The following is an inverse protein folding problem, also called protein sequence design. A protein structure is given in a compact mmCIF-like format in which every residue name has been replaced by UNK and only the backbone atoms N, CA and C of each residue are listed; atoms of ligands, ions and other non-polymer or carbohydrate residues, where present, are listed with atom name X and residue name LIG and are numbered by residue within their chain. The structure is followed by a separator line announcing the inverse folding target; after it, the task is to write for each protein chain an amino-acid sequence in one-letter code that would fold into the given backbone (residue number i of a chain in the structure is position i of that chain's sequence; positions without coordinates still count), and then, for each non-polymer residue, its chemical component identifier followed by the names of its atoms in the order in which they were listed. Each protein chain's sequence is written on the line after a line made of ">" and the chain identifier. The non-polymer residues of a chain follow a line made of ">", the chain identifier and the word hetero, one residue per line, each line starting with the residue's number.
data_IF_206655726856
#
_entry.id   IF_206655726856
#
_cell.length_a   1.000
_cell.length_b   1.000
_cell.length_c   1.000
_cell.angle_alpha   90.00
_cell.angle_beta   90.00
_cell.angle_gamma   90.00
#
_symmetry.space_group_name_H-M   'P 1'
#
loop_
_entity.id
_entity.type
_entity.pdbx_description
1 polymer ?
#
# COMPACT_ATOMS: atom_id res chain seq x y z
N UNK A 1 -38.16 4.50 9.66
CA UNK A 1 -36.98 5.14 9.95
C UNK A 1 -36.87 6.42 10.10
N UNK A 2 -37.02 7.25 8.72
CA UNK A 2 -36.77 9.00 9.02
C UNK A 2 -38.05 9.41 9.65
N UNK A 3 -39.29 9.04 9.69
CA UNK A 3 -40.20 9.62 11.03
C UNK A 3 -40.01 9.30 12.13
N UNK A 4 -39.32 8.24 12.38
CA UNK A 4 -38.55 7.91 13.89
C UNK A 4 -37.59 8.94 13.80
N UNK A 5 -36.96 9.39 13.31
CA UNK A 5 -35.58 9.99 13.55
C UNK A 5 -36.03 11.40 13.84
N UNK A 6 -36.95 11.78 13.04
CA UNK A 6 -37.57 13.26 12.56
C UNK A 6 -38.60 13.42 14.59
N UNK A 7 -39.11 12.35 14.92
CA UNK A 7 -39.77 12.51 16.24
C UNK A 7 -39.25 11.95 17.30
N UNK A 8 -37.82 13.45 17.83
CA UNK A 8 -37.16 12.58 18.74
C UNK A 8 -37.49 13.06 20.31
N UNK A 9 -38.82 12.28 20.58
CA UNK A 9 -39.02 12.45 21.50
C UNK A 9 -38.62 11.42 22.90
N UNK A 10 -37.58 10.75 22.33
CA UNK A 10 -37.04 9.30 22.96
C UNK A 10 -35.54 9.48 23.75
N UNK A 11 -35.47 8.94 24.82
CA UNK A 11 -33.79 9.52 25.55
C UNK A 11 -33.13 8.14 24.48
N UNK A 12 -33.46 7.90 23.77
CA UNK A 12 -32.70 6.26 23.25
C UNK A 12 -32.00 7.13 22.07
N UNK A 13 -30.29 6.59 21.94
CA UNK A 13 -29.43 6.92 21.32
C UNK A 13 -29.53 5.33 19.92
N UNK A 14 -30.10 6.06 18.73
CA UNK A 14 -29.79 4.90 17.60
C UNK A 14 -28.55 5.29 16.89
N UNK A 15 -27.51 4.19 16.84
CA UNK A 15 -26.44 3.56 15.97
C UNK A 15 -26.82 3.21 14.71
N UNK A 16 -26.75 3.93 13.40
CA UNK A 16 -26.31 2.87 12.36
C UNK A 16 -24.76 3.25 12.22
N UNK A 17 -24.75 1.85 11.37
CA UNK A 17 -23.43 1.58 10.85
C UNK A 17 -24.05 0.97 9.46
N UNK A 18 -23.00 1.24 8.49
CA UNK A 18 -22.76 1.75 6.89
C UNK A 18 -21.77 1.52 6.59
N UNK A 19 -21.10 0.35 5.98
CA UNK A 19 -19.48 0.17 5.50
C UNK A 19 -19.66 1.18 3.82
N UNK A 20 -20.20 1.21 3.43
CA UNK A 20 -20.24 2.12 2.44
C UNK A 20 -21.47 3.21 2.44
N UNK A 21 -21.33 4.62 2.57
CA UNK A 21 -21.99 5.88 1.91
C UNK A 21 -22.24 6.15 0.48
N UNK A 22 -23.11 5.76 -0.09
CA UNK A 22 -23.52 6.14 -1.22
C UNK A 22 -24.41 7.71 -1.55
N UNK A 23 -23.71 8.62 -1.79
CA UNK A 23 -24.11 10.46 -1.60
C UNK A 23 -25.14 10.55 -3.01
N UNK A 24 -25.37 9.25 -3.75
CA UNK A 24 -26.22 9.62 -4.88
C UNK A 24 -27.08 8.79 -4.52
N UNK A 25 -27.64 8.06 -3.65
CA UNK A 25 -29.03 7.90 -3.02
C UNK A 25 -29.26 8.91 -2.17
N UNK A 26 -30.83 9.08 -2.49
CA UNK A 26 -31.65 9.56 -1.87
C UNK A 26 -31.55 9.93 -0.34
N UNK A 27 -32.30 8.23 0.02
CA UNK A 27 -33.05 8.04 0.92
C UNK A 27 -31.08 8.17 2.42
N UNK A 28 -30.20 7.74 1.78
CA UNK A 28 -28.86 8.06 2.37
C UNK A 28 -28.48 9.60 2.57
N UNK A 29 -28.64 10.55 1.52
CA UNK A 29 -28.77 11.82 1.82
C UNK A 29 -29.51 12.20 2.86
N UNK A 30 -31.17 11.80 3.18
CA UNK A 30 -32.09 12.47 3.64
C UNK A 30 -31.50 11.73 5.47
N UNK A 31 -31.01 10.45 5.53
CA UNK A 31 -30.10 10.49 6.51
C UNK A 31 -29.07 10.95 7.20
N UNK A 32 -28.36 11.19 6.24
CA UNK A 32 -27.02 12.19 6.77
C UNK A 32 -28.00 13.38 7.38
N UNK A 33 -28.67 14.24 6.79
CA UNK A 33 -29.34 15.29 7.30
C UNK A 33 -30.49 15.44 8.79
N UNK A 34 -30.61 14.14 9.10
CA UNK A 34 -31.47 13.97 10.44
C UNK A 34 -30.46 13.38 11.60
N UNK A 35 -28.70 13.08 11.17
CA UNK A 35 -28.13 11.97 12.07
C UNK A 35 -26.92 12.79 12.26
N UNK A 36 -26.02 12.59 13.02
CA UNK A 36 -24.41 12.98 13.56
C UNK A 36 -23.61 11.98 12.42
N UNK A 37 -23.31 12.75 11.46
CA UNK A 37 -22.16 11.53 10.09
C UNK A 37 -20.97 11.28 10.73
N UNK A 38 -20.43 10.21 11.36
CA UNK A 38 -19.04 10.08 12.01
C UNK A 38 -17.98 9.31 10.77
N UNK A 39 -17.37 9.61 10.26
CA UNK A 39 -16.35 8.79 9.15
C UNK A 39 -15.30 8.21 10.12
N UNK A 40 -15.59 6.41 10.38
CA UNK A 40 -14.59 5.93 10.56
C UNK A 40 -13.82 5.44 10.20
N UNK A 41 -13.62 5.62 8.60
CA UNK A 41 -12.44 4.65 7.99
C UNK A 41 -11.06 4.73 7.98
N UNK A 42 -10.20 4.10 7.69
CA UNK A 42 -8.67 4.29 7.62
C UNK A 42 -8.45 5.68 7.34
N UNK A 43 -7.83 6.24 8.29
CA UNK A 43 -7.04 7.76 7.78
C UNK A 43 -6.33 7.41 6.42
N UNK A 44 -6.16 8.10 6.18
CA UNK A 44 -5.21 8.14 4.60
C UNK A 44 -3.69 8.07 5.38
N UNK A 45 -2.74 7.79 4.37
CA UNK A 45 -1.10 7.62 4.86
C UNK A 45 -0.84 9.00 5.04
N UNK A 46 -0.79 10.48 4.59
CA UNK A 46 -0.49 10.89 5.20
C UNK A 46 -1.09 11.87 6.85
N UNK A 47 -2.29 11.25 7.30
CA UNK A 47 -3.08 11.52 8.63
C UNK A 47 -2.39 10.40 9.43
N UNK A 48 -2.19 9.38 8.83
CA UNK A 48 -2.26 8.27 10.05
C UNK A 48 -1.29 8.63 10.65
N UNK A 49 -0.09 9.43 11.00
CA UNK A 49 0.60 9.43 11.97
C UNK A 49 0.30 10.48 12.59
N UNK A 50 -0.20 11.47 12.35
CA UNK A 50 -1.42 12.19 13.41
C UNK A 50 -2.18 11.57 14.43
N UNK A 51 -2.95 10.55 13.81
CA UNK A 51 -4.12 9.33 14.45
C UNK A 51 -3.40 8.64 15.18
N UNK A 52 -2.36 8.36 14.83
CA UNK A 52 -1.47 6.84 16.03
C UNK A 52 -1.00 7.72 17.07
N UNK A 53 -0.23 9.21 16.58
CA UNK A 53 0.18 10.22 17.76
C UNK A 53 -1.26 10.46 18.79
N UNK A 54 -2.57 10.91 18.26
CA UNK A 54 -3.59 11.09 19.02
C UNK A 54 -3.72 9.73 20.14
N UNK A 55 -4.11 8.61 19.20
CA UNK A 55 -4.30 7.30 20.20
C UNK A 55 -3.28 7.17 21.49
N UNK A 56 -1.95 7.17 21.19
CA UNK A 56 -1.15 6.92 22.19
C UNK A 56 -0.71 7.73 23.04
N UNK A 57 -0.91 9.32 23.08
CA UNK A 57 -1.63 9.82 24.20
C UNK A 57 -2.79 9.96 25.16
N UNK A 58 -3.96 9.72 24.01
CA UNK A 58 -4.87 9.35 24.79
C UNK A 58 -4.98 7.60 25.81
N UNK A 59 -3.89 6.88 25.00
CA UNK A 59 -3.96 5.77 25.86
C UNK A 59 -2.97 6.22 26.58
N UNK A 60 -1.87 7.02 26.86
CA UNK A 60 -1.04 7.17 27.86
C UNK A 60 0.38 6.24 27.56
N UNK A 61 0.39 5.49 26.70
CA UNK A 61 1.29 4.73 26.28
C UNK A 61 2.94 5.66 25.85
N UNK A 62 4.03 5.28 26.58
CA UNK A 62 5.24 6.03 26.52
C UNK A 62 5.88 5.44 25.22
N UNK A 63 6.53 5.97 24.21
CA UNK A 63 7.61 5.72 23.51
C UNK A 63 8.54 5.85 23.81
N UNK A 64 9.70 5.05 23.77
CA UNK A 64 10.83 5.53 23.62
C UNK A 64 11.52 6.02 22.31
N UNK A 65 11.34 5.76 21.37
CA UNK A 65 11.68 5.90 19.90
C UNK A 65 11.02 6.81 18.82
N UNK A 66 10.69 7.71 18.09
CA UNK A 66 9.10 7.92 17.31
C UNK A 66 9.95 7.29 16.46
N UNK A 67 10.75 6.31 15.79
CA UNK A 67 11.03 5.95 15.34
C UNK A 67 10.62 4.60 14.60
N UNK A 68 10.03 4.20 15.60
CA UNK A 68 9.28 2.51 15.69
C UNK A 68 7.78 3.03 15.63
N UNK A 69 6.92 3.79 15.70
CA UNK A 69 6.37 4.62 15.40
C UNK A 69 6.11 4.57 13.57
N UNK A 70 6.91 5.15 13.37
CA UNK A 70 7.09 5.09 11.67
C UNK A 70 7.17 3.67 11.06
N UNK A 71 8.43 3.04 11.78
CA UNK A 71 8.48 1.70 11.23
C UNK A 71 6.99 0.67 11.35
N UNK A 72 5.98 0.83 12.55
CA UNK A 72 4.91 0.29 12.11
C UNK A 72 4.00 0.69 11.76
N UNK A 73 4.33 2.39 11.21
CA UNK A 73 2.82 2.58 9.92
C UNK A 73 3.57 2.79 9.07
N UNK A 74 4.60 2.25 8.63
CA UNK A 74 5.36 1.74 6.97
C UNK A 74 5.00 0.05 7.21
N UNK A 75 5.33 -0.25 8.43
CA UNK A 75 4.49 -2.20 7.76
C UNK A 75 3.01 -2.41 8.27
N UNK A 76 2.08 -1.59 9.05
CA UNK A 76 1.07 -2.16 9.09
C UNK A 76 0.12 -0.71 8.65
N UNK A 77 0.44 0.21 8.15
CA UNK A 77 -0.75 1.87 7.39
C UNK A 77 -1.91 1.44 6.71
N UNK A 78 -2.19 0.18 6.58
CA UNK A 78 -3.32 -0.63 5.86
C UNK A 78 -4.43 -0.46 6.89
N UNK A 79 -4.02 -0.82 8.07
CA UNK A 79 -4.89 -1.04 9.44
C UNK A 79 -4.12 -0.31 10.71
N UNK A 80 -4.79 0.64 10.94
CA UNK A 80 -4.53 1.53 11.99
C UNK A 80 -4.67 0.84 13.24
N UNK A 81 -5.58 -0.07 13.60
CA UNK A 81 -5.77 -1.09 14.70
C UNK A 81 -4.65 -2.07 14.76
N UNK A 82 -3.76 -2.85 13.75
CA UNK A 82 -2.68 -3.19 13.89
C UNK A 82 -1.39 -2.31 13.88
N UNK A 83 -1.81 -1.21 13.51
CA UNK A 83 -0.54 -0.40 13.89
C UNK A 83 -0.42 -0.27 15.76
N UNK A 84 -2.04 0.28 15.84
CA UNK A 84 -1.63 0.56 17.68
C UNK A 84 -1.68 -0.69 18.84
N UNK A 85 -2.20 -1.71 17.89
CA UNK A 85 -1.83 -3.25 18.61
C UNK A 85 -0.52 -3.54 18.58
N UNK A 86 0.43 -3.11 18.12
CA UNK A 86 1.33 -3.66 17.23
C UNK A 86 2.42 -2.89 18.72
N UNK A 87 2.25 -1.46 18.47
CA UNK A 87 2.56 -0.29 19.55
C UNK A 87 2.13 -0.69 20.87
N UNK A 88 1.05 -0.83 21.44
CA UNK A 88 0.52 -1.65 22.48
C UNK A 88 1.59 -2.89 22.73
N UNK A 89 1.64 -4.17 22.01
CA UNK A 89 2.98 -5.06 22.30
C UNK A 89 3.83 -4.56 22.91
N UNK A 90 4.27 -3.94 22.12
CA UNK A 90 5.77 -3.29 21.97
C UNK A 90 6.27 -2.81 23.50
N UNK A 91 5.21 -1.78 23.72
CA UNK A 91 5.43 -1.08 25.20
C UNK A 91 4.98 -2.10 26.45
N UNK A 92 4.06 -3.19 26.28
CA UNK A 92 3.94 -3.99 27.32
C UNK A 92 5.01 -5.05 27.25
N UNK A 93 6.00 -5.19 26.05
CA UNK A 93 6.93 -6.32 26.37
C UNK A 93 8.27 -5.63 26.53
N UNK A 94 8.19 -4.17 27.11
CA UNK A 94 9.20 -3.27 27.63
C UNK A 94 10.52 -3.01 26.32
N UNK A 95 9.91 -3.15 25.28
CA UNK A 95 10.62 -2.38 24.40
C UNK A 95 11.51 -3.77 24.09
N UNK A 96 11.55 -4.98 24.05
CA UNK A 96 11.90 -6.21 23.44
C UNK A 96 11.80 -6.54 22.18
N UNK A 97 12.29 -5.89 20.79
CA UNK A 97 11.73 -5.53 19.55
C UNK A 97 11.11 -6.47 19.54
N UNK A 98 10.00 -6.35 19.00
CA UNK A 98 8.87 -7.25 18.27
C UNK A 98 9.08 -7.69 16.94
N UNK A 99 9.56 -9.08 16.67
CA UNK A 99 10.31 -8.85 15.36
C UNK A 99 9.14 -8.84 14.36
N UNK A 100 9.21 -7.47 13.47
CA UNK A 100 8.17 -7.20 12.45
C UNK A 100 8.04 -8.20 11.45
N UNK A 101 8.39 -9.21 11.19
CA UNK A 101 9.21 -9.97 9.91
C UNK A 101 7.59 -10.86 9.82
N UNK A 102 6.75 -10.08 10.11
CA UNK A 102 5.44 -10.67 9.75
C UNK A 102 4.68 -9.84 8.99
N UNK A 103 5.22 -9.07 8.14
CA UNK A 103 4.45 -8.14 7.31
C UNK A 103 3.66 -8.47 6.26
N UNK A 104 2.39 -8.95 5.90
CA UNK A 104 1.51 -8.69 5.21
C UNK A 104 1.97 -7.72 3.95
N UNK A 105 2.44 -7.94 2.83
CA UNK A 105 3.02 -7.20 1.88
C UNK A 105 1.66 -7.78 0.62
N UNK A 106 1.72 -6.12 0.00
CA UNK A 106 0.94 -6.52 -1.72
C UNK A 106 1.89 -6.15 -2.37
N UNK A 107 1.38 -6.68 -3.46
CA UNK A 107 2.24 -6.57 -4.87
C UNK A 107 2.64 -5.18 -5.01
N UNK A 108 1.50 -4.82 -4.71
CA UNK A 108 1.88 -2.94 -5.45
C UNK A 108 2.62 -2.28 -4.23
N UNK A 109 2.99 -2.84 -2.98
CA UNK A 109 4.37 -2.46 -2.41
C UNK A 109 5.79 -2.86 -3.34
N UNK A 110 5.67 -3.75 -3.64
CA UNK A 110 6.95 -4.34 -4.62
C UNK A 110 6.93 -3.17 -5.64
N UNK A 111 5.59 -3.07 -6.50
CA UNK A 111 5.78 -2.10 -7.06
C UNK A 111 6.48 -0.49 -6.86
N UNK A 112 5.70 -0.25 -5.76
CA UNK A 112 6.37 1.39 -5.06
C UNK A 112 7.87 1.09 -4.61
N UNK A 113 8.39 0.30 -4.12
CA UNK A 113 9.79 -0.05 -3.47
C UNK A 113 10.79 0.16 -4.96
N UNK A 114 10.57 -0.82 -5.86
CA UNK A 114 11.31 -0.63 -7.05
C UNK A 114 10.70 0.80 -8.01
N UNK A 115 9.56 0.89 -7.51
CA UNK A 115 9.41 2.25 -8.68
C UNK A 115 10.44 3.41 -7.45
N UNK A 116 10.27 3.61 -6.84
CA UNK A 116 11.96 4.34 -6.00
C UNK A 116 13.20 4.10 -5.69
N UNK A 117 13.41 2.46 -6.56
CA UNK A 117 15.03 2.30 -6.39
C UNK A 117 15.32 1.83 -5.03
N UNK A 118 14.82 1.43 -4.07
CA UNK A 118 14.66 1.55 -2.91
C UNK A 118 15.53 -0.44 -2.64
N UNK A 119 16.26 -0.36 -2.70
CA UNK A 119 16.91 -1.93 -2.85
C UNK A 119 16.47 -2.91 -1.78
N UNK A 120 16.43 -1.97 -0.63
CA UNK A 120 16.83 -2.88 0.46
C UNK A 120 15.09 -3.20 0.51
N UNK A 121 14.05 -2.25 0.24
CA UNK A 121 12.83 -2.91 0.79
C UNK A 121 12.51 -3.06 -0.20
N UNK A 122 12.65 -3.49 -1.29
CA UNK A 122 12.49 -4.29 -2.59
C UNK A 122 12.85 -5.78 -1.69
N UNK A 123 13.79 -6.44 -1.61
CA UNK A 123 14.36 -7.51 -1.48
C UNK A 123 13.36 -8.07 -0.37
N UNK A 124 13.40 -7.30 0.68
CA UNK A 124 12.67 -7.72 1.55
C UNK A 124 10.81 -8.01 1.08
N UNK A 125 10.70 -7.02 0.59
CA UNK A 125 8.85 -7.34 0.23
C UNK A 125 8.97 -8.60 -0.56
N UNK A 126 9.84 -8.81 -1.63
CA UNK A 126 9.72 -10.04 -2.70
C UNK A 126 9.95 -10.90 -1.37
N UNK A 127 11.02 -11.18 -0.98
CA UNK A 127 10.82 -12.47 0.39
C UNK A 127 9.93 -12.70 0.75
N UNK A 128 8.71 -11.56 1.63
CA UNK A 128 8.00 -12.04 2.27
C UNK A 128 6.39 -12.24 1.43
N UNK A 129 6.75 -11.70 0.44
CA UNK A 129 5.65 -12.33 -1.16
C UNK A 129 5.98 -13.96 -1.82
N UNK A 130 6.92 -13.96 -1.64
CA UNK A 130 7.19 -15.41 -1.81
C UNK A 130 6.48 -16.46 -1.09
N UNK A 131 7.21 -15.66 0.56
CA UNK A 131 6.65 -16.64 1.62
C UNK A 131 5.44 -16.88 1.93
N UNK A 132 4.62 -15.67 1.27
CA UNK A 132 2.95 -15.73 1.47
C UNK A 132 2.42 -15.93 0.48
N UNK A 133 3.08 -17.12 -0.50
CA UNK A 133 2.68 -17.95 -1.72
C UNK A 133 2.30 -16.98 -2.75
N UNK A 134 2.70 -15.59 -3.04
CA UNK A 134 2.44 -15.16 -4.56
C UNK A 134 3.27 -16.05 -5.34
N UNK A 135 2.62 -16.12 -6.75
CA UNK A 135 3.19 -16.51 -7.81
C UNK A 135 4.71 -15.19 -8.36
N UNK A 136 5.52 -16.09 -8.72
CA UNK A 136 6.68 -15.24 -9.55
C UNK A 136 5.89 -14.21 -10.81
N UNK A 137 5.24 -15.35 -11.45
CA UNK A 137 4.56 -14.72 -13.00
C UNK A 137 4.31 -13.73 -12.65
N UNK A 138 2.84 -13.91 -11.63
CA UNK A 138 2.33 -12.46 -10.96
C UNK A 138 2.97 -11.37 -10.68
N UNK A 139 4.13 -11.55 -9.73
CA UNK A 139 5.56 -10.33 -9.81
C UNK A 139 5.82 -10.12 -10.38
N UNK A 140 6.57 -10.39 -11.83
CA UNK A 140 7.06 -10.54 -13.05
C UNK A 140 5.58 -9.27 -13.59
N UNK A 141 4.62 -9.59 -13.99
CA UNK A 141 3.13 -8.95 -14.39
C UNK A 141 2.74 -7.66 -14.03
N UNK A 142 3.03 -7.85 -12.52
CA UNK A 142 2.93 -6.21 -12.13
C UNK A 142 3.97 -5.46 -12.18
N UNK A 143 5.21 -5.74 -12.25
CA UNK A 143 6.28 -5.44 -12.69
C UNK A 143 6.10 -4.72 -14.02
N UNK A 144 6.07 -5.52 -15.34
CA UNK A 144 5.75 -4.94 -16.43
C UNK A 144 4.62 -3.55 -16.70
N UNK A 145 4.06 -3.98 -15.79
CA UNK A 145 2.68 -2.91 -15.85
C UNK A 145 2.95 -1.40 -14.91
N UNK A 146 4.23 -1.66 -13.89
CA UNK A 146 4.28 -0.60 -13.72
C UNK A 146 5.58 0.53 -14.18
N UNK A 147 6.21 -0.93 -15.16
CA UNK A 147 6.75 0.19 -16.10
C UNK A 147 6.38 0.56 -17.62
N UNK A 148 5.43 -0.31 -18.36
CA UNK A 148 4.07 0.66 -19.35
C UNK A 148 3.84 1.69 -18.48
N UNK A 149 3.23 1.73 -17.27
CA UNK A 149 2.73 3.30 -16.91
C UNK A 149 3.36 4.11 -16.32
N UNK A 150 5.35 3.91 -16.22
CA UNK A 150 5.86 4.97 -16.17
C UNK A 150 6.28 5.38 -17.52
N UNK A 151 6.43 4.62 -18.65
CA UNK A 151 6.81 4.95 -20.10
C UNK A 151 5.60 5.53 -20.39
N UNK A 152 4.54 5.34 -20.48
CA UNK A 152 3.83 6.37 -20.92
C UNK A 152 3.25 7.43 -20.45
N UNK A 153 3.65 7.66 -19.31
CA UNK A 153 3.76 8.73 -18.42
C UNK A 153 4.69 9.69 -18.71
N UNK A 154 5.83 9.22 -18.94
CA UNK A 154 7.03 10.17 -19.62
C UNK A 154 6.86 10.39 -20.88
N UNK A 155 5.75 9.60 -22.10
CA UNK A 155 5.88 10.67 -23.45
C UNK A 155 4.80 11.09 -23.14
N UNK A 156 3.64 11.14 -22.77
CA UNK A 156 2.50 11.69 -22.75
C UNK A 156 2.11 13.11 -21.46
N UNK A 157 3.10 12.49 -20.08
CA UNK A 157 2.51 13.56 -19.26
C UNK A 157 1.13 13.28 -18.80
N UNK A 158 0.54 12.17 -18.93
CA UNK A 158 -0.60 11.75 -18.42
C UNK A 158 -0.73 10.34 -17.49
N UNK A 159 -1.41 10.31 -16.39
CA UNK A 159 -1.99 9.56 -16.22
C UNK A 159 -3.00 8.49 -16.63
N UNK A 160 -2.96 8.09 -18.20
CA UNK A 160 -3.82 8.06 -19.18
C UNK A 160 -3.79 6.06 -19.48
N UNK A 161 -2.98 5.58 -18.16
CA UNK A 161 -2.25 4.16 -18.81
C UNK A 161 -3.47 3.34 -17.44
N UNK A 162 -4.43 2.41 -18.03
CA UNK A 162 -6.05 1.73 -17.58
C UNK A 162 -5.46 0.25 -17.45
N UNK A 163 -4.36 0.34 -16.70
CA UNK A 163 -3.84 -0.98 -16.39
C UNK A 163 -4.71 -1.68 -14.95
N UNK A 164 -5.05 -2.98 -15.36
CA UNK A 164 -5.71 -4.08 -13.95
C UNK A 164 -4.64 -3.82 -12.62
N UNK A 165 -3.60 -4.21 -13.23
CA UNK A 165 -2.61 -4.48 -12.19
C UNK A 165 -1.85 -3.02 -11.33
N UNK A 166 -1.95 -2.32 -12.08
CA UNK A 166 -1.54 -0.83 -11.62
C UNK A 166 -3.14 0.17 -10.43
N UNK A 167 -2.81 -0.16 -9.17
CA UNK A 167 -3.44 0.60 -8.04
C UNK A 167 -3.44 2.01 -8.49
N UNK A 168 -4.54 2.64 -7.93
CA UNK A 168 -5.10 3.85 -7.99
C UNK A 168 -3.53 4.73 -6.97
N UNK A 169 -3.26 4.30 -6.15
CA UNK A 169 -1.78 4.54 -5.26
C UNK A 169 -0.47 4.62 -6.17
N UNK A 170 -0.12 3.83 -6.76
CA UNK A 170 0.82 3.75 -7.74
C UNK A 170 0.62 4.58 -8.89
N UNK A 171 -0.48 4.94 -9.80
CA UNK A 171 -0.85 5.93 -10.40
C UNK A 171 -0.20 7.34 -9.99
N UNK A 172 -0.89 7.77 -9.19
CA UNK A 172 -0.93 8.93 -8.08
C UNK A 172 0.91 9.08 -7.69
N UNK A 173 1.55 8.22 -8.12
CA UNK A 173 2.89 8.33 -7.99
C UNK A 173 4.22 8.23 -9.48
N UNK A 174 3.12 8.17 -10.41
CA UNK A 174 4.21 8.13 -11.53
C UNK A 174 4.93 9.33 -11.57
N UNK A 175 4.79 9.96 -11.19
CA UNK A 175 5.55 11.94 -11.13
C UNK A 175 6.89 11.13 -10.29
N UNK A 176 6.47 10.95 -8.87
CA UNK A 176 8.00 10.67 -8.41
C UNK A 176 9.07 9.37 -8.98
N UNK A 177 8.24 8.32 -9.48
CA UNK A 177 9.15 7.41 -10.19
C UNK A 177 9.64 7.50 -11.65
N UNK A 178 9.27 8.76 -12.46
CA UNK A 178 9.52 9.53 -13.53
C UNK A 178 11.02 10.04 -13.65
N UNK A 179 11.27 10.40 -12.38
CA UNK A 179 12.25 11.33 -12.18
C UNK A 179 13.47 9.99 -12.21
N UNK A 180 13.35 8.42 -11.83
CA UNK A 180 14.22 7.85 -11.36
C UNK A 180 14.57 6.92 -12.59
N UNK A 181 13.93 7.04 -13.58
CA UNK A 181 13.98 6.07 -14.79
C UNK A 181 14.07 7.03 -16.12
N UNK A 182 15.17 6.65 -17.03
CA UNK A 182 14.90 7.26 -18.07
C UNK A 182 14.23 6.43 -18.93
N UNK A 183 13.63 6.86 -20.40
CA UNK A 183 13.21 5.98 -21.15
C UNK A 183 13.95 4.70 -21.93
N UNK A 184 15.04 5.16 -22.10
CA UNK A 184 15.92 3.80 -22.74
C UNK A 184 16.34 3.06 -21.38
N UNK A 185 16.20 3.16 -20.51
CA UNK A 185 16.31 2.30 -19.33
C UNK A 185 14.98 1.44 -18.92
N UNK A 186 14.19 2.17 -19.14
CA UNK A 186 12.74 1.48 -19.21
C UNK A 186 12.08 0.73 -20.06
N UNK A 187 12.68 0.82 -21.46
CA UNK A 187 12.67 -0.13 -22.83
C UNK A 187 13.48 -1.53 -22.75
N UNK A 188 14.75 -1.25 -22.02
CA UNK A 188 15.88 -2.45 -20.95
C UNK A 188 15.39 -3.21 -20.38
N UNK A 189 14.32 -2.41 -19.11
CA UNK A 189 13.67 -3.52 -18.84
C UNK A 189 12.72 -3.97 -18.64
N UNK A 190 11.60 -3.62 -19.83
CA UNK A 190 10.41 -4.24 -20.38
C UNK A 190 10.67 -5.54 -21.12
N UNK A 191 12.13 -5.06 -21.41
CA UNK A 191 12.60 -6.40 -22.89
C UNK A 191 13.22 -7.41 -22.07
N UNK A 192 13.75 -6.94 -20.69
CA UNK A 192 14.27 -8.09 -19.50
C UNK A 192 13.60 -8.81 -19.02
N UNK A 193 12.24 -7.72 -18.71
CA UNK A 193 10.86 -8.86 -18.05
C UNK A 193 10.02 -9.62 -19.10
N UNK A 194 10.14 -9.10 -20.48
CA UNK A 194 9.57 -10.11 -21.23
C UNK A 194 10.14 -11.37 -21.61
N UNK A 195 11.50 -11.24 -21.54
CA UNK A 195 12.85 -12.32 -21.35
C UNK A 195 12.57 -13.39 -20.28
N UNK A 196 11.98 -12.91 -19.08
CA UNK A 196 11.97 -13.67 -18.01
C UNK A 196 10.96 -14.51 -17.60
N UNK A 197 9.60 -13.65 -18.26
CA UNK A 197 8.33 -14.25 -18.81
C UNK A 197 8.65 -15.40 -19.68
N UNK A 198 9.36 -15.33 -20.36
CA UNK A 198 9.32 -16.05 -21.37
C UNK A 198 10.03 -17.86 -20.81
N UNK A 199 11.06 -17.06 -20.09
CA UNK A 199 12.13 -18.76 -19.40
C UNK A 199 11.07 -19.26 -18.18
N UNK A 200 10.02 -18.01 -17.71
CA UNK A 200 9.32 -18.47 -16.38
C UNK A 200 8.17 -19.99 -17.00
N UNK A 201 8.21 -19.92 -17.94
CA UNK A 201 7.50 -20.73 -18.94
C UNK A 201 8.03 -21.94 -19.88
N UNK A 202 9.12 -22.00 -20.45
CA UNK A 202 10.43 -22.65 -20.85
C UNK A 202 11.45 -23.32 -20.64
N UNK A 203 11.41 -22.98 -19.43
CA UNK A 203 12.74 -22.98 -18.48
C UNK A 203 12.78 -23.94 -17.67
N UNK A 204 13.74 -24.58 -16.99
CA UNK A 204 14.07 -25.04 -15.60
C UNK A 204 14.84 -24.41 -15.14
N UNK A 205 15.33 -23.20 -15.19
CA UNK A 205 15.88 -22.22 -14.85
C UNK A 205 15.47 -21.39 -13.27
N UNK A 206 15.93 -21.19 -12.35
CA UNK A 206 15.64 -20.58 -10.67
C UNK A 206 15.03 -19.40 -11.37
N UNK A 207 13.98 -19.67 -11.69
CA UNK A 207 12.92 -18.26 -11.43
C UNK A 207 13.13 -17.30 -10.73
N UNK A 208 12.75 -17.55 -9.18
CA UNK A 208 13.41 -16.75 -8.33
C UNK A 208 14.46 -15.99 -8.04
N UNK A 209 15.73 -16.28 -8.40
CA UNK A 209 16.90 -15.82 -8.37
C UNK A 209 17.05 -15.07 -9.46
N UNK A 210 16.70 -15.52 -10.72
CA UNK A 210 16.42 -14.40 -11.74
C UNK A 210 15.85 -13.02 -11.41
N UNK A 211 14.38 -13.30 -10.79
CA UNK A 211 13.76 -12.18 -10.29
C UNK A 211 14.34 -11.04 -9.88
N UNK A 212 14.87 -12.14 -8.74
CA UNK A 212 15.91 -11.23 -7.96
C UNK A 212 16.44 -10.23 -8.12
N UNK A 213 17.57 -11.17 -8.78
CA UNK A 213 18.36 -10.58 -10.17
C UNK A 213 18.33 -9.11 -10.81
N UNK A 214 17.09 -9.29 -11.11
CA UNK A 214 16.64 -8.30 -12.17
C UNK A 214 16.07 -7.40 -11.01
N UNK A 215 15.02 -7.46 -10.19
CA UNK A 215 15.09 -6.44 -9.40
C UNK A 215 16.57 -5.40 -8.51
N UNK A 216 17.60 -6.54 -8.38
CA UNK A 216 18.34 -5.40 -7.80
C UNK A 216 19.01 -5.04 -9.05
N UNK A 217 19.49 -5.27 -10.22
CA UNK A 217 20.07 -4.56 -11.35
C UNK A 217 19.35 -3.40 -11.29
N UNK A 218 18.04 -3.59 -11.44
CA UNK A 218 16.60 -1.98 -11.80
C UNK A 218 17.46 -1.33 -10.39
N UNK A 219 17.08 -1.39 -9.33
CA UNK A 219 17.62 -0.50 -8.30
C UNK A 219 19.10 -0.18 -8.15
N UNK A 220 20.23 -0.98 -8.73
CA UNK A 220 21.15 -0.21 -8.69
C UNK A 220 21.41 0.26 -10.26
N UNK A 221 20.11 0.29 -10.73
CA UNK A 221 20.63 1.61 -12.14
C UNK A 221 21.83 1.08 -12.94
N UNK A 222 21.84 -0.02 -13.04
CA UNK A 222 22.36 -1.25 -13.97
C UNK A 222 21.83 -0.95 -15.58
N UNK A 223 20.69 -0.47 -15.87
CA UNK A 223 20.53 -0.27 -17.13
C UNK A 223 20.51 1.00 -18.21
N UNK A 224 21.21 1.72 -16.74
CA UNK A 224 20.73 4.03 -17.11
C UNK A 224 22.24 3.94 -18.36
#
# INVERSE_FOLDING_TARGET
>A
LLEYLSDSKSDNYLILVKNNFDSRNKFVDSLIKECTPIDVRTPFENKMKEWVNYIIKKEKITIQNNKIVEDYIDAYGDNISNVINYIKIDFLSNNKSVNIYNRNYYLWHFQDSIGKKDLNKSIDIFSSLLLNGNSINLMIIYLFSLFEGIYEFLKNKKNSHNNFFVNKIIKNRFNIYSRNYSINEIEHIILKLKELDFLSKNSSININNSTLCLSTNICSGYYE
#
